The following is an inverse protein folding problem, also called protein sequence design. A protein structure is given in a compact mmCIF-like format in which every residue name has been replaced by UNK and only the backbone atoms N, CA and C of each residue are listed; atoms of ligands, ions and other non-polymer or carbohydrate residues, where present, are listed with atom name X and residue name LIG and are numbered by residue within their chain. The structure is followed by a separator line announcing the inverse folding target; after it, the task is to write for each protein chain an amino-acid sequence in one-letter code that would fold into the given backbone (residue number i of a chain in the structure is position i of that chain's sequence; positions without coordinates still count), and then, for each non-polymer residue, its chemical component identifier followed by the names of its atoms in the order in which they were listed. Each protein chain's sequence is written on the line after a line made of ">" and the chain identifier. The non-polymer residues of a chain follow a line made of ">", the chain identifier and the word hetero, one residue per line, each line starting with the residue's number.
data_IF_113630221567
#
_entry.id   IF_113630221567
#
_cell.length_a   1.000
_cell.length_b   1.000
_cell.length_c   1.000
_cell.angle_alpha   90.00
_cell.angle_beta   90.00
_cell.angle_gamma   90.00
#
_symmetry.space_group_name_H-M   'P 1'
#
loop_
_entity.id
_entity.type
_entity.pdbx_description
1 polymer ?
#
# COMPACT_ATOMS: atom_id res chain seq x y z
N UNK A 1 45.60 39.35 70.18
CA UNK A 1 44.58 39.92 71.39
C UNK A 1 44.23 38.37 71.94
N UNK A 2 44.19 37.81 72.60
CA UNK A 2 43.68 36.44 73.63
C UNK A 2 43.08 35.36 72.68
N UNK A 3 44.13 34.16 73.24
CA UNK A 3 44.31 33.34 73.99
C UNK A 3 42.89 31.80 73.82
N UNK A 4 42.53 31.07 74.23
CA UNK A 4 42.82 30.02 74.78
C UNK A 4 42.12 28.83 74.58
N UNK A 5 42.46 27.56 74.62
CA UNK A 5 42.36 26.54 74.06
C UNK A 5 40.48 25.58 75.25
N UNK A 6 40.39 24.57 74.58
CA UNK A 6 40.24 22.57 75.49
C UNK A 6 39.54 22.35 74.45
N UNK A 7 40.14 21.18 75.34
CA UNK A 7 40.20 19.54 74.90
C UNK A 7 38.96 19.12 75.83
N UNK A 8 37.94 18.10 74.96
CA UNK A 8 37.01 17.28 75.67
C UNK A 8 36.00 16.87 74.43
N UNK A 9 35.81 15.46 73.91
CA UNK A 9 35.53 14.58 74.49
C UNK A 9 35.44 13.52 73.37
N UNK A 10 36.56 12.78 73.30
CA UNK A 10 36.14 11.20 72.51
C UNK A 10 34.92 10.65 73.52
N UNK A 11 33.73 10.33 72.45
CA UNK A 11 33.23 9.39 72.43
C UNK A 11 31.81 9.66 71.37
N UNK A 12 32.18 9.76 70.19
CA UNK A 12 31.03 9.55 69.12
C UNK A 12 32.11 9.18 67.87
N UNK A 13 32.90 8.01 67.37
CA UNK A 13 33.49 7.77 66.65
C UNK A 13 32.57 6.07 65.87
N UNK A 14 30.91 5.89 66.63
CA UNK A 14 30.92 4.41 66.45
C UNK A 14 29.46 4.72 65.37
N UNK A 15 28.65 5.50 65.21
CA UNK A 15 27.42 5.58 64.97
C UNK A 15 26.60 6.64 64.70
N UNK A 16 26.86 7.17 63.07
CA UNK A 16 26.15 7.82 62.02
C UNK A 16 27.24 7.97 60.83
N UNK A 17 28.01 6.94 60.44
CA UNK A 17 28.85 6.71 59.43
C UNK A 17 27.42 5.76 58.40
N UNK A 18 26.29 5.00 59.23
CA UNK A 18 25.42 4.01 59.07
C UNK A 18 24.43 5.05 58.38
N UNK A 19 24.14 6.22 58.25
CA UNK A 19 22.91 6.75 57.63
C UNK A 19 22.82 8.00 56.33
N UNK A 20 24.41 8.19 55.99
CA UNK A 20 24.71 8.68 55.16
C UNK A 20 24.92 7.56 53.28
N UNK A 21 25.27 6.44 53.62
CA UNK A 21 25.06 5.01 53.25
C UNK A 21 23.65 4.88 52.26
N UNK A 22 22.57 5.58 52.87
CA UNK A 22 21.28 5.31 52.94
C UNK A 22 20.05 6.09 52.12
N UNK A 23 21.52 7.04 51.90
CA UNK A 23 20.21 8.59 50.98
C UNK A 23 21.25 8.53 49.58
N UNK A 24 22.32 7.56 49.55
CA UNK A 24 22.73 7.48 47.75
C UNK A 24 21.59 6.50 47.04
N UNK A 25 20.97 5.73 48.04
CA UNK A 25 20.14 4.42 46.96
C UNK A 25 19.14 4.72 46.62
N UNK A 26 18.48 5.77 46.38
CA UNK A 26 17.39 5.70 45.95
C UNK A 26 17.13 7.05 45.03
N UNK A 27 17.96 7.11 44.43
CA UNK A 27 18.12 8.71 43.09
C UNK A 27 18.20 7.61 42.11
N UNK A 28 18.37 6.18 41.34
CA UNK A 28 18.74 6.13 40.43
C UNK A 28 18.22 4.72 39.81
N UNK A 29 16.67 4.69 40.71
CA UNK A 29 15.45 4.69 39.57
C UNK A 29 14.08 4.99 38.49
N UNK A 30 14.97 6.49 38.61
CA UNK A 30 13.88 7.31 37.43
C UNK A 30 14.41 8.15 36.37
N UNK A 31 14.98 6.96 35.68
CA UNK A 31 15.88 7.43 34.21
C UNK A 31 15.99 6.37 33.86
N UNK A 32 14.80 5.52 32.86
CA UNK A 32 14.78 4.52 32.20
C UNK A 32 15.31 5.31 30.85
N UNK A 33 16.78 5.04 30.10
CA UNK A 33 17.05 6.00 28.69
C UNK A 33 15.95 6.14 27.62
N UNK A 34 15.27 6.53 27.50
CA UNK A 34 14.19 6.94 26.53
C UNK A 34 14.90 8.03 25.69
N UNK A 35 16.18 8.66 25.83
CA UNK A 35 16.23 9.87 25.26
C UNK A 35 17.48 9.75 24.36
N UNK A 36 18.29 8.52 23.99
CA UNK A 36 19.44 8.40 23.57
C UNK A 36 19.55 7.97 21.82
N UNK A 37 19.27 8.89 20.94
CA UNK A 37 19.73 8.68 19.61
C UNK A 37 18.75 7.50 19.06
N UNK A 38 17.62 7.40 18.45
CA UNK A 38 17.19 7.03 17.18
C UNK A 38 17.88 7.63 15.82
N UNK A 39 18.91 7.13 15.60
CA UNK A 39 19.77 7.32 14.02
C UNK A 39 20.84 7.07 13.79
N UNK A 40 21.29 5.94 14.76
CA UNK A 40 22.49 4.78 14.18
C UNK A 40 22.02 3.63 13.80
N UNK A 41 22.53 3.31 12.69
CA UNK A 41 22.28 1.58 12.08
C UNK A 41 22.39 0.66 13.41
N UNK A 42 21.76 0.27 14.34
CA UNK A 42 21.72 -0.60 15.33
C UNK A 42 22.69 -1.54 14.63
N UNK A 43 24.14 -1.88 15.11
CA UNK A 43 24.68 -2.98 14.53
C UNK A 43 24.22 -4.29 15.47
N UNK A 44 24.06 -5.43 15.16
CA UNK A 44 23.18 -6.63 15.37
C UNK A 44 23.76 -6.87 16.39
N UNK A 45 24.92 -6.63 17.12
CA UNK A 45 25.49 -6.94 18.33
C UNK A 45 25.06 -6.64 19.63
N UNK A 46 24.48 -4.85 18.86
CA UNK A 46 24.20 -4.09 20.08
C UNK A 46 22.73 -4.09 20.47
N UNK A 47 21.69 -5.08 19.40
CA UNK A 47 20.48 -5.36 19.69
C UNK A 47 20.53 -6.43 20.78
N UNK A 48 21.50 -7.77 20.53
CA UNK A 48 21.27 -9.12 21.36
C UNK A 48 21.79 -8.73 22.19
N UNK A 49 23.02 -7.82 22.86
CA UNK A 49 23.36 -7.19 24.29
C UNK A 49 21.88 -6.51 24.78
N UNK A 50 21.16 -5.24 24.31
CA UNK A 50 20.03 -5.05 24.56
C UNK A 50 19.13 -5.91 24.86
N UNK A 51 18.72 -6.84 24.69
CA UNK A 51 17.67 -7.91 24.74
C UNK A 51 17.51 -8.51 25.85
N UNK A 52 19.31 -9.40 25.68
CA UNK A 52 19.49 -10.01 26.58
C UNK A 52 19.60 -9.43 27.91
N UNK A 53 19.84 -7.87 28.17
CA UNK A 53 19.62 -6.90 29.51
C UNK A 53 18.00 -7.08 29.63
N UNK A 54 17.40 -6.78 28.79
CA UNK A 54 15.56 -6.53 29.21
C UNK A 54 14.96 -7.96 29.61
N UNK A 55 15.54 -8.97 28.90
CA UNK A 55 14.53 -10.31 29.00
C UNK A 55 15.51 -11.43 29.99
N UNK A 56 16.78 -10.91 29.82
CA UNK A 56 17.57 -12.37 30.25
C UNK A 56 17.96 -13.39 28.94
N UNK A 57 19.05 -14.04 28.82
CA UNK A 57 19.69 -14.86 27.29
C UNK A 57 18.81 -15.80 26.92
N UNK A 58 17.95 -16.42 27.79
CA UNK A 58 16.84 -17.38 26.84
C UNK A 58 15.78 -16.82 26.57
N UNK A 59 15.16 -15.72 27.07
CA UNK A 59 13.63 -15.08 26.59
C UNK A 59 14.34 -13.98 25.28
N UNK A 60 15.75 -13.58 25.31
CA UNK A 60 16.18 -12.70 24.48
C UNK A 60 16.28 -13.57 23.45
N UNK A 61 16.82 -14.67 23.03
CA UNK A 61 16.84 -15.87 22.10
C UNK A 61 15.75 -16.55 21.40
N UNK A 62 14.39 -16.30 22.14
CA UNK A 62 13.96 -16.96 21.95
C UNK A 62 12.81 -15.75 21.16
N UNK A 63 12.48 -14.03 21.58
CA UNK A 63 12.54 -12.67 20.63
C UNK A 63 12.84 -12.86 19.87
N UNK A 64 14.51 -12.92 19.84
CA UNK A 64 15.22 -12.96 18.61
C UNK A 64 14.63 -13.85 17.31
N UNK A 65 14.32 -14.97 17.51
CA UNK A 65 13.79 -15.97 16.59
C UNK A 65 12.75 -15.77 16.78
N UNK A 66 11.57 -15.31 16.82
CA UNK A 66 10.18 -14.66 16.40
C UNK A 66 10.05 -14.38 15.15
N UNK A 67 9.11 -15.27 14.07
CA UNK A 67 9.01 -15.17 12.95
C UNK A 67 8.20 -14.17 12.78
N UNK A 68 8.66 -13.58 11.07
CA UNK A 68 7.36 -12.44 10.63
C UNK A 68 5.84 -13.24 10.77
N UNK A 69 5.86 -11.72 11.77
CA UNK A 69 4.03 -11.93 11.83
C UNK A 69 3.23 -11.50 11.53
N UNK A 70 3.27 -10.78 10.37
CA UNK A 70 2.35 -9.80 9.41
C UNK A 70 2.08 -10.60 8.21
N UNK A 71 0.76 -10.66 7.90
CA UNK A 71 0.16 -10.95 6.51
C UNK A 71 -1.04 -9.77 6.11
N UNK A 72 -0.65 -9.41 5.03
CA UNK A 72 -1.16 -8.32 3.96
C UNK A 72 -1.51 -8.34 2.83
N UNK A 73 -2.86 -8.67 2.42
CA UNK A 73 -3.13 -8.26 0.99
C UNK A 73 -4.22 -7.38 1.01
N UNK A 74 -4.60 -7.37 -0.67
CA UNK A 74 -5.97 -6.75 -1.04
C UNK A 74 -6.53 -7.58 -1.57
N UNK A 75 -8.00 -7.04 -1.76
CA UNK A 75 -9.34 -7.57 -2.31
C UNK A 75 -9.61 -6.95 -3.61
N UNK A 76 -9.46 -5.71 -3.68
CA UNK A 76 -9.46 -5.12 -5.19
C UNK A 76 -8.34 -3.91 -5.21
N UNK A 77 -8.02 -3.99 -6.76
CA UNK A 77 -7.27 -3.40 -7.80
C UNK A 77 -7.77 -2.50 -8.87
N UNK A 78 -7.76 -1.16 -8.85
CA UNK A 78 -8.29 -0.58 -9.68
C UNK A 78 -6.99 -0.31 -10.87
N UNK A 79 -7.39 -0.42 -12.14
CA UNK A 79 -6.69 0.41 -13.37
C UNK A 79 -7.11 1.52 -14.09
N UNK A 80 -6.73 2.67 -14.31
CA UNK A 80 -7.62 3.50 -14.81
C UNK A 80 -6.10 4.29 -16.10
N UNK A 81 -6.83 3.68 -17.37
CA UNK A 81 -6.29 3.87 -18.50
C UNK A 81 -5.90 5.60 -18.83
N UNK A 82 -6.89 6.41 -18.20
CA UNK A 82 -6.47 7.94 -18.84
C UNK A 82 -4.75 8.26 -18.16
N UNK A 83 -4.61 9.14 -19.44
CA UNK A 83 -3.45 9.28 -19.48
C UNK A 83 -3.49 10.35 -20.28
N UNK A 84 -3.08 11.83 -19.56
CA UNK A 84 -2.73 13.37 -20.65
C UNK A 84 -2.22 13.85 -19.83
N UNK A 85 -1.03 14.71 -20.76
CA UNK A 85 -0.25 15.43 -20.25
C UNK A 85 -0.70 17.15 -19.38
N UNK A 86 0.18 17.52 -18.78
CA UNK A 86 -0.70 19.12 -18.17
C UNK A 86 -1.37 18.51 -16.76
N UNK A 87 -2.22 18.11 -17.44
CA UNK A 87 -4.11 18.16 -16.49
C UNK A 87 -3.93 17.30 -16.00
N UNK A 88 -3.63 15.90 -15.60
CA UNK A 88 -4.12 14.83 -14.84
C UNK A 88 -3.44 14.60 -13.17
N UNK A 89 -2.27 14.83 -13.74
CA UNK A 89 -0.74 14.50 -12.77
C UNK A 89 -1.03 15.13 -11.14
N UNK A 90 -1.66 16.27 -11.34
CA UNK A 90 -1.74 16.84 -9.95
C UNK A 90 -3.40 16.69 -9.59
N UNK A 91 -3.72 15.73 -10.13
CA UNK A 91 -5.75 15.50 -9.62
C UNK A 91 -5.37 14.18 -9.01
N UNK A 92 -6.10 14.53 -8.01
CA UNK A 92 -6.66 12.94 -6.92
C UNK A 92 -7.34 11.99 -7.41
N UNK A 93 -8.18 12.89 -8.84
CA UNK A 93 -9.16 12.07 -9.32
C UNK A 93 -9.34 11.07 -10.37
N UNK A 94 -7.44 11.07 -10.80
CA UNK A 94 -6.60 10.12 -11.41
C UNK A 94 -5.57 9.37 -11.16
N UNK A 95 -5.15 8.28 -11.26
CA UNK A 95 -4.28 7.37 -10.56
C UNK A 95 -3.77 6.20 -11.88
N UNK A 96 -3.13 5.64 -11.90
CA UNK A 96 -2.65 4.58 -13.37
C UNK A 96 -3.59 3.49 -12.57
N UNK A 97 -2.66 2.86 -11.28
CA UNK A 97 -3.13 1.76 -10.55
C UNK A 97 -3.25 2.29 -8.91
N UNK A 98 -4.77 1.94 -8.43
CA UNK A 98 -5.41 1.93 -7.22
C UNK A 98 -5.29 0.66 -6.54
N UNK A 99 -5.12 0.26 -5.41
CA UNK A 99 -5.21 -0.99 -4.62
C UNK A 99 -5.46 -0.90 -3.00
N UNK A 100 -6.20 -2.09 -2.75
CA UNK A 100 -6.91 -1.53 -1.35
C UNK A 100 -7.36 -2.52 -0.41
N UNK A 101 -7.94 -2.97 0.72
CA UNK A 101 -8.28 -3.57 1.38
C UNK A 101 -9.58 -2.66 1.65
N UNK A 102 -11.02 -3.09 1.20
CA UNK A 102 -12.00 -3.10 1.68
C UNK A 102 -13.36 -3.64 2.05
N UNK A 103 -13.22 -4.76 2.28
CA UNK A 103 -14.24 -5.89 2.34
C UNK A 103 -13.25 -7.05 3.51
N UNK A 104 -12.91 -8.12 2.91
CA UNK A 104 -12.62 -9.46 3.71
C UNK A 104 -11.06 -9.28 4.04
N UNK A 105 -9.95 -8.48 3.28
CA UNK A 105 -8.99 -8.63 3.02
C UNK A 105 -8.04 -7.04 4.14
N UNK A 106 -7.43 -7.25 4.21
CA UNK A 106 -6.15 -6.24 5.01
C UNK A 106 -5.18 -6.47 5.79
N UNK A 107 -4.68 -6.28 6.44
CA UNK A 107 -3.19 -6.59 7.70
C UNK A 107 -3.97 -7.50 8.63
N UNK A 108 -3.55 -8.87 8.75
CA UNK A 108 -3.98 -9.77 9.92
C UNK A 108 -2.07 -9.88 10.65
N UNK A 109 -2.10 -10.36 12.01
CA UNK A 109 -1.18 -11.29 12.50
C UNK A 109 -1.44 -12.25 12.15
N UNK A 110 -0.39 -13.38 11.87
CA UNK A 110 -0.05 -14.82 11.02
C UNK A 110 -0.56 -16.19 12.12
N UNK A 111 -1.55 -17.03 12.40
CA UNK A 111 -1.46 -17.41 13.51
C UNK A 111 -0.32 -18.59 13.86
N UNK A 112 0.78 -18.79 13.04
CA UNK A 112 2.20 -19.21 13.28
C UNK A 112 2.83 -18.53 14.30
N UNK A 113 2.70 -17.17 14.13
CA UNK A 113 3.38 -16.38 15.48
C UNK A 113 2.96 -16.34 16.55
N UNK A 114 1.32 -16.34 16.76
CA UNK A 114 0.55 -16.83 18.07
C UNK A 114 1.21 -18.52 18.62
N UNK A 115 1.32 -19.66 17.48
CA UNK A 115 1.52 -20.97 18.03
C UNK A 115 2.95 -20.77 18.14
N UNK A 116 3.97 -20.17 17.86
CA UNK A 116 5.49 -19.70 18.01
C UNK A 116 5.40 -19.53 19.79
N UNK A 117 4.59 -18.30 20.41
CA UNK A 117 4.62 -17.76 21.33
C UNK A 117 4.04 -18.88 22.83
N UNK A 118 3.20 -18.98 22.02
CA UNK A 118 1.87 -19.64 23.06
C UNK A 118 2.36 -21.66 23.37
N UNK A 119 2.49 -22.15 22.34
CA UNK A 119 3.05 -23.09 22.15
C UNK A 119 4.70 -24.10 21.92
N UNK A 120 5.10 -23.04 21.54
CA UNK A 120 6.68 -23.53 20.98
C UNK A 120 7.60 -23.50 21.58
N UNK A 121 7.63 -22.44 22.25
CA UNK A 121 8.76 -21.68 22.77
C UNK A 121 7.82 -21.27 24.32
N UNK A 122 7.34 -21.36 24.82
CA UNK A 122 7.09 -21.23 26.37
C UNK A 122 7.07 -19.70 26.71
N UNK A 123 6.79 -18.63 25.58
CA UNK A 123 6.36 -17.24 26.64
C UNK A 123 5.65 -17.72 27.71
N UNK A 124 6.10 -17.25 28.80
CA UNK A 124 4.95 -17.03 30.04
C UNK A 124 4.65 -15.53 30.27
N UNK A 125 3.16 -15.76 30.95
CA UNK A 125 2.43 -14.39 31.07
C UNK A 125 2.90 -14.19 32.25
N UNK A 126 3.31 -12.76 32.38
CA UNK A 126 3.17 -12.04 33.63
C UNK A 126 2.07 -12.16 34.60
N UNK A 127 3.09 -12.79 35.17
CA UNK A 127 2.25 -12.86 36.67
C UNK A 127 1.34 -11.77 37.07
N UNK A 128 0.61 -12.02 37.48
CA UNK A 128 -0.66 -12.87 37.80
C UNK A 128 -1.51 -13.19 37.01
N UNK A 129 -1.29 -13.19 35.62
CA UNK A 129 -2.24 -13.61 34.84
C UNK A 129 -1.88 -14.96 34.16
N UNK A 130 -2.76 -15.93 33.52
CA UNK A 130 -3.05 -16.68 33.15
C UNK A 130 -2.82 -17.25 31.60
N UNK A 131 -2.74 -15.84 30.91
CA UNK A 131 -2.56 -15.60 29.69
C UNK A 131 -2.27 -14.13 29.13
N UNK A 132 -0.98 -14.80 27.94
CA UNK A 132 -0.06 -13.64 27.80
C UNK A 132 -1.10 -12.50 27.19
N UNK A 133 -0.57 -11.47 27.71
CA UNK A 133 -1.33 -10.12 27.20
C UNK A 133 -1.25 -9.50 25.72
N UNK A 134 -2.57 -8.68 25.41
CA UNK A 134 -2.02 -8.26 23.84
C UNK A 134 -0.65 -7.11 24.03
N UNK A 135 -0.59 -6.63 25.59
CA UNK A 135 0.50 -5.64 25.62
C UNK A 135 2.09 -6.49 25.29
N UNK A 136 2.05 -7.87 25.98
CA UNK A 136 3.19 -8.90 25.74
C UNK A 136 3.55 -9.26 24.14
N UNK A 137 2.30 -9.20 23.57
CA UNK A 137 2.73 -10.13 22.25
C UNK A 137 2.88 -8.57 21.37
N UNK A 138 2.49 -7.36 21.95
CA UNK A 138 3.05 -6.32 20.83
C UNK A 138 4.70 -5.52 21.00
N UNK A 139 5.25 -6.27 22.88
CA UNK A 139 6.54 -5.27 22.98
C UNK A 139 7.41 -6.22 22.65
N UNK A 140 7.39 -7.93 22.21
CA UNK A 140 7.75 -8.91 21.74
C UNK A 140 7.96 -9.11 20.26
N UNK A 141 6.92 -8.20 19.39
CA UNK A 141 7.12 -8.10 18.11
C UNK A 141 8.23 -6.75 17.62
N UNK A 142 7.58 -6.17 18.56
CA UNK A 142 8.71 -4.20 18.66
C UNK A 142 10.39 -4.94 18.43
N UNK A 143 10.39 -5.65 19.78
CA UNK A 143 11.50 -6.09 20.03
C UNK A 143 12.20 -6.84 19.22
N UNK A 144 11.37 -7.89 18.17
CA UNK A 144 12.05 -8.93 17.42
C UNK A 144 12.64 -8.39 15.94
N UNK A 145 13.91 -8.52 15.50
CA UNK A 145 14.57 -8.07 14.37
C UNK A 145 14.17 -8.21 13.36
N UNK A 146 13.02 -8.97 13.14
CA UNK A 146 12.76 -9.83 11.97
C UNK A 146 11.07 -8.55 11.97
N UNK A 147 10.67 -8.02 13.26
CA UNK A 147 9.47 -7.68 12.82
C UNK A 147 9.31 -5.83 13.38
N UNK A 148 10.89 -5.71 13.86
CA UNK A 148 10.93 -4.11 14.25
C UNK A 148 11.16 -3.38 13.02
N UNK A 149 10.16 -2.23 13.25
CA UNK A 149 9.75 -0.90 12.10
C UNK A 149 9.07 -1.84 10.89
N UNK A 150 8.88 -3.08 10.71
CA UNK A 150 8.08 -3.37 9.52
C UNK A 150 7.16 -2.36 9.17
N UNK A 151 6.79 -1.63 7.94
CA UNK A 151 5.88 -0.40 7.43
C UNK A 151 5.56 -1.30 6.31
N UNK A 152 4.35 -1.46 6.31
CA UNK A 152 3.88 -2.28 4.82
C UNK A 152 4.28 -1.26 3.74
N UNK A 153 3.92 -1.35 2.32
CA UNK A 153 4.28 -0.32 1.45
C UNK A 153 3.85 -1.10 0.04
N UNK A 154 3.25 -0.50 -0.81
CA UNK A 154 3.01 -0.78 -1.96
C UNK A 154 3.82 -0.13 -3.33
N UNK A 155 4.34 -0.80 -4.00
CA UNK A 155 5.03 0.32 -5.40
C UNK A 155 5.08 -1.25 -6.30
N UNK A 156 5.64 -0.27 -7.56
CA UNK A 156 5.53 -1.19 -8.83
C UNK A 156 7.09 -1.55 -8.85
N UNK A 157 7.10 -3.17 -8.79
CA UNK A 157 8.89 -3.65 -8.28
C UNK A 157 9.07 -4.31 -9.72
N UNK A 158 10.13 -5.32 -10.05
CA UNK A 158 10.74 -6.15 -11.06
C UNK A 158 10.23 -7.63 -10.18
N UNK A 159 10.12 -8.31 -10.77
CA UNK A 159 9.63 -9.80 -10.31
C UNK A 159 10.93 -10.44 -10.11
N UNK A 160 11.92 -10.05 -10.30
CA UNK A 160 13.72 -11.24 -10.56
C UNK A 160 14.22 -10.55 -9.47
N UNK A 161 13.79 -8.90 -9.02
CA UNK A 161 14.76 -8.08 -7.97
C UNK A 161 13.43 -7.49 -7.69
N UNK A 162 13.57 -7.39 -6.34
CA UNK A 162 11.94 -6.52 -5.22
C UNK A 162 12.35 -5.61 -5.20
N UNK A 163 14.11 -5.41 -4.79
CA UNK A 163 14.76 -4.12 -4.73
C UNK A 163 15.22 -2.71 -5.78
N UNK A 164 14.40 -3.26 -7.03
CA UNK A 164 14.34 -2.51 -8.03
C UNK A 164 12.28 -2.02 -8.10
N UNK A 165 12.47 -0.74 -8.15
CA UNK A 165 10.83 -0.27 -8.03
C UNK A 165 11.32 1.02 -8.92
N UNK A 166 10.08 0.72 -10.26
CA UNK A 166 10.29 1.28 -11.49
C UNK A 166 9.67 2.96 -10.75
N UNK A 167 10.07 3.82 -11.10
CA UNK A 167 9.82 5.31 -10.77
C UNK A 167 8.66 6.02 -11.79
N UNK A 168 8.08 6.70 -11.75
CA UNK A 168 7.30 7.54 -12.40
C UNK A 168 8.10 8.48 -12.89
N UNK A 169 9.10 9.14 -12.19
CA UNK A 169 9.78 10.35 -12.40
C UNK A 169 11.41 10.28 -12.65
N UNK A 170 11.79 9.05 -13.06
CA UNK A 170 13.07 8.54 -12.55
C UNK A 170 13.89 8.46 -11.58
N UNK A 171 13.38 9.30 -10.52
CA UNK A 171 14.27 9.49 -8.99
C UNK A 171 12.69 8.86 -7.95
N UNK A 172 13.02 7.92 -7.68
CA UNK A 172 12.14 7.04 -6.17
C UNK A 172 11.89 8.39 -5.44
N UNK A 173 10.66 8.11 -5.30
CA UNK A 173 10.77 8.96 -3.69
C UNK A 173 9.17 8.50 -2.92
N UNK A 174 9.02 8.60 -2.15
CA UNK A 174 8.09 7.77 -0.91
C UNK A 174 7.06 8.53 -0.82
N UNK A 175 5.63 8.03 -1.17
CA UNK A 175 4.21 8.69 -1.07
C UNK A 175 4.15 8.53 -2.85
N UNK A 176 4.47 8.49 -3.69
CA UNK A 176 5.05 8.40 -5.17
C UNK A 176 4.99 7.17 -5.96
N UNK A 177 6.20 6.71 -5.63
CA UNK A 177 6.65 5.35 -6.34
C UNK A 177 6.63 4.24 -5.40
N UNK A 178 6.54 4.80 -4.29
CA UNK A 178 6.78 3.82 -2.45
C UNK A 178 5.41 4.21 -1.66
N UNK A 179 4.57 3.92 -1.61
CA UNK A 179 3.16 4.07 -0.86
C UNK A 179 3.23 3.74 0.11
N UNK A 180 3.79 4.12 1.51
CA UNK A 180 2.77 3.58 2.49
C UNK A 180 1.95 3.28 2.82
N UNK A 181 1.41 1.90 3.67
CA UNK A 181 0.21 2.01 3.37
C UNK A 181 -0.65 1.89 4.90
N UNK A 182 0.15 1.48 5.96
CA UNK A 182 -0.03 1.70 7.42
C UNK A 182 1.56 2.19 7.83
N UNK A 183 1.16 2.68 9.52
CA UNK A 183 2.22 3.10 9.93
C UNK A 183 3.09 2.19 10.48
N UNK A 184 3.50 2.06 11.24
CA UNK A 184 4.82 1.40 12.10
C UNK A 184 3.99 0.15 12.54
N UNK A 185 3.96 -1.63 11.89
CA UNK A 185 3.07 -2.33 12.71
C UNK A 185 3.20 -2.63 13.95
N UNK A 186 4.55 -2.49 14.13
CA UNK A 186 4.73 -2.37 15.81
C UNK A 186 4.35 -1.60 16.77
N UNK A 187 3.70 -0.39 16.18
CA UNK A 187 3.26 1.11 17.13
C UNK A 187 2.02 0.40 17.64
N UNK A 188 1.52 1.37 18.94
CA UNK A 188 0.31 1.07 19.77
C UNK A 188 -0.84 0.75 19.30
N UNK A 189 -0.92 1.64 18.48
CA UNK A 189 -2.24 2.00 17.73
C UNK A 189 -2.37 0.75 16.65
N UNK A 190 -1.67 0.46 15.98
CA UNK A 190 -2.30 -0.64 14.58
C UNK A 190 -2.16 -2.04 15.73
N UNK A 191 -1.11 -1.96 16.69
CA UNK A 191 -1.01 -3.81 17.51
C UNK A 191 -2.58 -3.54 18.35
N UNK A 192 -3.06 -2.46 18.73
CA UNK A 192 -4.30 -2.04 19.53
C UNK A 192 -5.43 -2.89 18.44
N UNK A 193 -5.29 -2.21 17.39
CA UNK A 193 -6.70 -3.31 16.51
C UNK A 193 -6.13 -4.17 15.94
N UNK A 194 -5.01 -4.53 15.65
CA UNK A 194 -4.52 -5.91 15.22
C UNK A 194 -4.83 -7.18 16.46
N UNK A 195 -4.78 -6.42 17.50
CA UNK A 195 -5.01 -7.77 18.75
C UNK A 195 -7.09 -7.70 19.51
N UNK A 196 -7.66 -6.40 19.03
CA UNK A 196 -8.98 -6.62 18.87
C UNK A 196 -9.73 -7.61 17.99
N UNK A 197 -8.96 -7.57 16.38
CA UNK A 197 -9.35 -8.45 15.43
C UNK A 197 -8.67 -9.41 15.46
N UNK A 198 -8.34 -10.07 16.33
CA UNK A 198 -7.06 -11.58 16.00
C UNK A 198 -8.56 -12.25 15.70
N UNK A 199 -7.44 -13.05 14.82
CA UNK A 199 -7.82 -13.99 14.00
C UNK A 199 -8.39 -13.83 12.23
N UNK A 200 -8.71 -12.05 12.41
CA UNK A 200 -9.41 -11.52 10.74
C UNK A 200 -8.63 -10.29 10.47
N UNK A 201 -8.44 -10.44 9.40
CA UNK A 201 -8.16 -9.18 9.02
C UNK A 201 -8.24 -7.47 9.04
N UNK A 202 -7.48 -6.87 9.63
CA UNK A 202 -7.85 -5.31 9.77
C UNK A 202 -7.90 -4.44 8.38
N UNK A 203 -8.73 -3.82 8.07
CA UNK A 203 -9.23 -2.88 6.66
C UNK A 203 -8.65 -1.41 7.59
N UNK A 204 -8.90 -1.41 8.40
CA UNK A 204 -9.13 0.06 8.86
C UNK A 204 -8.57 0.28 10.32
N UNK A 205 -7.85 1.51 10.38
CA UNK A 205 -6.80 1.60 11.84
C UNK A 205 -7.09 3.41 12.28
N UNK A 206 -8.26 2.96 13.26
CA UNK A 206 -8.98 4.33 13.22
C UNK A 206 -8.07 5.21 14.14
N UNK A 207 -6.85 4.53 15.15
CA UNK A 207 -5.72 5.68 16.04
C UNK A 207 -4.85 5.65 15.29
N UNK A 208 -4.58 5.27 13.99
CA UNK A 208 -3.14 5.78 13.21
C UNK A 208 -3.40 7.23 12.96
N UNK A 209 -2.43 8.19 12.94
CA UNK A 209 -2.05 9.41 12.57
C UNK A 209 -2.07 9.72 11.08
N UNK A 210 -1.71 9.01 10.19
CA UNK A 210 -1.21 9.48 8.56
C UNK A 210 -1.91 7.96 8.10
N UNK A 211 -2.76 6.93 8.17
CA UNK A 211 -3.09 6.14 7.50
C UNK A 211 -4.38 5.14 8.37
N UNK A 212 -5.15 5.44 7.67
CA UNK A 212 -6.71 5.10 8.75
C UNK A 212 -7.04 3.65 7.96
N UNK A 213 -6.60 3.41 6.66
CA UNK A 213 -7.54 2.85 5.28
C UNK A 213 -6.11 2.51 4.59
N UNK A 214 -6.31 0.94 4.72
CA UNK A 214 -5.01 0.44 3.40
C UNK A 214 -5.94 0.75 2.06
N UNK A 215 -4.92 1.88 1.54
CA UNK A 215 -4.84 1.84 0.11
C UNK A 215 -3.45 2.54 -0.62
N UNK A 216 -3.61 2.29 -1.80
CA UNK A 216 -2.25 2.24 -2.22
C UNK A 216 -3.03 3.43 -3.61
N UNK A 217 -2.05 4.28 -3.69
CA UNK A 217 -2.31 5.45 -5.08
C UNK A 217 -1.54 4.99 -5.73
N UNK A 218 -0.86 4.87 -7.05
CA UNK A 218 0.06 5.33 -7.91
C UNK A 218 -0.39 5.66 -9.47
N UNK A 219 0.60 6.65 -9.72
CA UNK A 219 0.14 7.29 -11.01
C UNK A 219 1.72 7.24 -11.92
N UNK A 220 1.32 6.52 -13.01
CA UNK A 220 2.24 6.33 -14.00
C UNK A 220 1.46 7.28 -15.39
N UNK A 221 0.76 7.89 -15.02
CA UNK A 221 -0.27 8.79 -16.12
C UNK A 221 -0.19 10.01 -16.90
N UNK A 222 1.28 10.32 -16.90
CA UNK A 222 1.97 11.80 -17.17
C UNK A 222 1.27 11.97 -18.38
N UNK A 223 1.52 10.52 -19.11
CA UNK A 223 0.87 10.78 -20.74
C UNK A 223 0.78 9.44 -21.27
N UNK A 224 0.46 8.91 -22.30
CA UNK A 224 0.18 8.19 -23.31
C UNK A 224 1.46 7.09 -23.27
N UNK A 225 2.76 7.54 -23.77
CA UNK A 225 3.62 6.97 -23.41
C UNK A 225 4.18 6.37 -22.43
N UNK A 226 3.90 6.83 -20.86
CA UNK A 226 4.50 6.52 -19.76
C UNK A 226 3.31 5.57 -19.20
N UNK A 227 2.12 5.76 -19.56
CA UNK A 227 0.87 4.69 -19.52
C UNK A 227 1.36 3.37 -20.28
N UNK A 228 1.53 3.57 -21.35
CA UNK A 228 2.29 2.60 -22.18
C UNK A 228 3.13 1.47 -21.94
N UNK A 229 4.34 2.58 -21.29
CA UNK A 229 5.47 1.69 -20.63
C UNK A 229 5.00 0.98 -19.15
N UNK A 230 4.23 1.77 -18.16
CA UNK A 230 3.34 0.85 -17.09
C UNK A 230 2.93 -0.41 -17.34
N UNK A 231 2.33 -0.55 -18.83
CA UNK A 231 1.06 -1.72 -18.79
C UNK A 231 2.32 -2.80 -19.38
N UNK A 232 3.73 -2.30 -20.51
CA UNK A 232 4.13 -3.15 -20.59
C UNK A 232 4.77 -3.99 -19.68
N UNK A 233 5.97 -2.78 -18.67
CA UNK A 233 6.34 -3.26 -17.33
C UNK A 233 5.25 -4.40 -16.67
N UNK A 234 3.83 -3.96 -16.02
CA UNK A 234 3.48 -4.79 -15.37
C UNK A 234 2.81 -6.42 -16.37
N UNK A 235 2.83 -6.29 -17.51
CA UNK A 235 3.15 -8.00 -18.43
C UNK A 235 3.71 -7.91 -18.37
N UNK A 236 5.31 -7.73 -18.49
CA UNK A 236 6.60 -8.81 -18.87
C UNK A 236 7.59 -8.83 -17.65
N UNK A 237 7.92 -7.92 -17.11
CA UNK A 237 9.21 -7.52 -15.78
C UNK A 237 8.25 -6.89 -14.69
N UNK A 238 7.35 -6.58 -14.63
CA UNK A 238 7.26 -5.71 -13.15
C UNK A 238 5.72 -6.62 -12.63
N UNK A 239 5.30 -6.30 -11.16
CA UNK A 239 4.32 -6.64 -10.54
C UNK A 239 3.65 -5.99 -9.50
N UNK A 240 2.85 -5.46 -9.25
CA UNK A 240 2.73 -4.42 -8.04
C UNK A 240 2.68 -5.56 -7.02
N UNK A 241 4.01 -4.96 -6.10
CA UNK A 241 4.31 -5.33 -4.91
C UNK A 241 3.47 -4.76 -3.61
N UNK A 242 2.75 -5.79 -2.94
CA UNK A 242 2.77 -5.20 -1.50
C UNK A 242 4.19 -6.06 -0.21
N UNK A 243 4.81 -5.39 -0.23
CA UNK A 243 6.18 -5.49 0.69
C UNK A 243 5.86 -5.10 1.60
N UNK A 244 7.45 -5.54 2.64
CA UNK A 244 7.29 -4.97 4.08
C UNK A 244 9.27 -3.93 3.89
N UNK A 245 8.72 -2.82 4.22
CA UNK A 245 10.35 -2.38 4.87
C UNK A 245 10.22 -1.93 5.87
N UNK A 246 11.72 -2.05 6.38
CA UNK A 246 12.25 -1.98 7.82
C UNK A 246 12.36 -0.44 8.04
N UNK A 247 13.43 0.33 7.04
CA UNK A 247 13.43 1.50 7.06
C UNK A 247 13.10 2.69 6.46
N UNK A 248 12.33 3.75 6.52
CA UNK A 248 12.01 4.58 5.35
C UNK A 248 13.09 5.83 5.23
N UNK A 249 14.21 5.65 5.61
CA UNK A 249 15.25 5.89 4.31
C UNK A 249 15.70 5.39 3.27
N UNK A 250 15.55 4.12 3.45
CA UNK A 250 16.31 2.87 2.05
C UNK A 250 14.28 2.74 1.55
N UNK A 251 14.19 3.42 0.77
CA UNK A 251 13.05 3.46 0.64
C UNK A 251 12.67 2.14 -0.72
N UNK A 252 13.86 1.45 -1.42
CA UNK A 252 13.73 -0.01 -2.15
C UNK A 252 14.30 -0.86 -1.08
N UNK A 253 14.45 -1.08 0.40
CA UNK A 253 14.09 -1.81 0.97
C UNK A 253 13.18 -2.72 1.38
N UNK A 254 13.29 -3.79 1.19
CA UNK A 254 11.91 -4.69 1.20
C UNK A 254 12.73 -6.22 2.54
N UNK A 255 11.62 -6.35 3.17
CA UNK A 255 11.75 -7.54 4.65
C UNK A 255 11.87 -8.68 4.25
N UNK A 256 12.66 -9.70 3.86
CA UNK A 256 12.96 -10.96 3.54
C UNK A 256 12.99 -11.66 4.31
N UNK A 257 13.06 -13.38 4.25
CA UNK A 257 13.19 -14.29 5.07
C UNK A 257 14.99 -14.54 4.23
N UNK A 258 15.38 -14.50 3.71
CA UNK A 258 16.99 -14.52 2.84
C UNK A 258 17.29 -13.02 2.39
N UNK A 259 18.69 -12.94 2.58
CA UNK A 259 19.53 -12.15 2.65
C UNK A 259 20.51 -12.08 1.30
N UNK A 260 20.18 -12.61 0.51
CA UNK A 260 21.24 -12.69 -0.90
C UNK A 260 20.44 -11.76 -1.69
N UNK A 261 21.45 -11.21 -2.60
CA UNK A 261 21.79 -10.30 -3.25
C UNK A 261 21.40 -10.87 -4.97
N UNK A 262 20.57 -10.53 -5.60
CA UNK A 262 19.44 -9.57 -5.72
C UNK A 262 17.84 -10.26 -5.09
N UNK A 263 17.18 -9.31 -4.25
CA UNK A 263 15.72 -9.91 -3.19
C UNK A 263 15.36 -10.50 -4.23
N UNK A 264 15.04 -11.49 -4.83
CA UNK A 264 13.78 -12.51 -5.28
C UNK A 264 12.73 -12.79 -4.60
N UNK A 265 12.81 -12.46 -3.15
CA UNK A 265 12.39 -13.44 -2.16
C UNK A 265 11.46 -12.19 -1.31
N UNK A 266 10.60 -12.19 -0.55
CA UNK A 266 10.29 -11.23 0.28
C UNK A 266 9.36 -11.12 0.95
N UNK A 267 8.57 -10.90 2.47
CA UNK A 267 7.51 -10.95 3.28
C UNK A 267 6.78 -10.32 2.52
N UNK A 268 5.19 -10.61 1.92
CA UNK A 268 4.04 -9.86 1.66
C UNK A 268 3.65 -10.74 0.17
N UNK A 269 3.04 -10.00 -0.99
CA UNK A 269 2.21 -10.33 -1.89
C UNK A 269 2.53 -9.64 -3.10
N UNK A 270 2.73 -10.33 -4.43
CA UNK A 270 3.14 -9.73 -5.41
C UNK A 270 1.18 -9.68 -6.57
N UNK A 271 1.16 -8.89 -7.55
CA UNK A 271 0.12 -8.71 -8.17
C UNK A 271 0.43 -8.42 -9.44
N UNK A 272 0.55 -9.47 -10.82
CA UNK A 272 0.83 -9.77 -12.12
C UNK A 272 -0.27 -9.26 -12.94
N UNK A 273 -0.55 -8.40 -13.92
CA UNK A 273 -1.67 -7.83 -14.99
C UNK A 273 -1.31 -8.57 -15.91
N UNK A 274 -2.89 -8.98 -16.55
CA UNK A 274 -2.56 -9.23 -17.74
C UNK A 274 -4.03 -8.42 -18.25
N UNK A 275 -3.02 -7.73 -19.34
CA UNK A 275 -3.58 -6.21 -20.23
C UNK A 275 -4.55 -7.08 -21.34
N UNK A 276 -5.49 -6.65 -21.89
CA UNK A 276 -6.38 -7.06 -22.89
C UNK A 276 -6.52 -5.72 -23.81
N UNK A 277 -7.43 -5.83 -24.92
CA UNK A 277 -7.85 -4.88 -25.63
C UNK A 277 -9.43 -4.98 -25.06
N UNK A 278 -10.41 -4.57 -24.84
CA UNK A 278 -12.00 -4.26 -24.80
C UNK A 278 -12.50 -5.35 -25.35
N UNK A 279 -13.47 -6.14 -24.64
CA UNK A 279 -14.40 -6.95 -25.26
C UNK A 279 -14.78 -6.81 -26.78
N UNK A 280 -14.49 -8.05 -27.74
CA UNK A 280 -15.07 -7.58 -28.97
C UNK A 280 -14.24 -6.77 -29.93
N UNK A 281 -13.40 -6.07 -29.21
CA UNK A 281 -12.12 -5.37 -30.04
C UNK A 281 -11.14 -6.12 -30.78
N UNK A 282 -10.52 -6.83 -32.10
CA UNK A 282 -9.32 -7.02 -32.39
C UNK A 282 -8.64 -6.51 -33.85
N UNK A 283 -8.30 -5.18 -33.53
CA UNK A 283 -7.46 -4.20 -34.34
C UNK A 283 -6.24 -4.21 -33.77
N UNK A 284 -5.40 -3.66 -34.98
CA UNK A 284 -3.63 -2.59 -34.41
C UNK A 284 -3.93 -1.23 -33.75
N UNK A 285 -5.13 -0.57 -34.07
CA UNK A 285 -4.73 0.80 -33.94
C UNK A 285 -5.54 1.36 -32.37
N UNK A 286 -5.76 -0.18 -31.83
CA UNK A 286 -6.84 0.03 -30.37
C UNK A 286 -5.81 0.06 -28.90
N UNK A 287 -5.64 0.13 -28.16
CA UNK A 287 -4.81 0.12 -26.96
C UNK A 287 -4.91 -0.94 -26.20
N UNK A 288 -4.46 -1.56 -25.51
CA UNK A 288 -4.74 -2.83 -24.14
C UNK A 288 -4.94 -2.16 -23.00
N UNK A 289 -6.13 -1.17 -23.00
CA UNK A 289 -6.08 -0.54 -21.75
C UNK A 289 -7.34 -1.36 -20.92
N UNK A 290 -7.45 -2.01 -21.08
CA UNK A 290 -8.31 -2.63 -19.93
C UNK A 290 -7.48 -4.45 -18.81
N UNK A 291 -7.85 -4.07 -17.80
CA UNK A 291 -6.95 -5.22 -17.01
C UNK A 291 -7.97 -6.81 -17.17
N UNK A 292 -7.83 -7.53 -18.27
CA UNK A 292 -8.21 -8.88 -18.15
C UNK A 292 -8.23 -9.85 -17.13
N UNK A 293 -7.12 -9.94 -16.21
CA UNK A 293 -6.54 -10.74 -15.12
C UNK A 293 -5.97 -9.91 -14.02
N UNK A 294 -5.81 -11.02 -12.60
CA UNK A 294 -4.48 -10.56 -12.12
C UNK A 294 -4.39 -11.80 -11.49
N UNK A 295 -3.02 -12.30 -11.14
CA UNK A 295 -2.72 -13.02 -11.12
C UNK A 295 -1.63 -12.59 -9.72
N UNK A 296 -1.92 -13.35 -8.49
CA UNK A 296 -1.55 -13.28 -7.03
C UNK A 296 -0.63 -14.33 -7.17
N UNK A 297 0.78 -13.87 -6.43
CA UNK A 297 1.45 -14.35 -5.52
C UNK A 297 2.16 -13.91 -4.35
N UNK A 298 2.61 -15.77 -3.78
CA UNK A 298 3.47 -15.19 -2.75
C UNK A 298 4.67 -14.96 -2.72
N UNK A 299 5.18 -13.71 -2.22
CA UNK A 299 6.46 -13.25 -2.45
C UNK A 299 7.50 -13.95 -1.94
N UNK A 300 7.20 -14.42 -0.47
CA UNK A 300 8.23 -15.52 0.46
C UNK A 300 8.67 -16.90 -0.28
N UNK A 301 7.46 -17.33 -1.43
CA UNK A 301 7.69 -18.35 -1.70
C UNK A 301 8.36 -18.70 -2.94
N UNK A 302 7.49 -17.26 -3.49
CA UNK A 302 7.90 -17.02 -4.91
C UNK A 302 6.09 -17.86 -6.10
N UNK A 303 5.73 -18.44 -4.94
CA UNK A 303 4.48 -19.20 -5.43
C UNK A 303 3.20 -18.89 -6.26
N UNK A 304 2.77 -18.55 -7.01
CA UNK A 304 1.31 -18.36 -7.41
C UNK A 304 0.57 -19.13 -6.56
N UNK A 305 -0.31 -17.87 -5.77
CA UNK A 305 -1.61 -17.76 -5.27
C UNK A 305 -2.64 -18.04 -5.92
N UNK A 306 -3.43 -19.38 -5.82
CA UNK A 306 -4.97 -19.51 -6.40
C UNK A 306 -5.97 -18.59 -6.17
N UNK A 307 -5.79 -17.43 -6.28
CA UNK A 307 -6.73 -16.71 -5.71
C UNK A 307 -8.04 -16.22 -6.89
N UNK A 308 -9.18 -15.79 -7.05
CA UNK A 308 -10.34 -16.08 -7.88
C UNK A 308 -10.45 -14.75 -8.02
N UNK A 309 -9.37 -13.90 -8.62
CA UNK A 309 -9.64 -12.43 -9.18
C UNK A 309 -10.94 -12.26 -10.14
N UNK A 310 -11.68 -11.72 -10.20
CA UNK A 310 -12.63 -11.01 -11.12
C UNK A 310 -12.39 -9.62 -11.33
N UNK A 311 -12.01 -9.25 -12.89
CA UNK A 311 -11.88 -8.03 -13.47
C UNK A 311 -12.82 -8.00 -14.54
N UNK A 312 -14.08 -8.34 -14.50
CA UNK A 312 -15.08 -8.17 -15.48
C UNK A 312 -15.48 -6.82 -15.44
N UNK A 313 -15.21 -5.55 -14.50
CA UNK A 313 -15.83 -4.67 -14.29
C UNK A 313 -14.87 -3.66 -15.08
N UNK A 314 -15.34 -3.62 -16.35
CA UNK A 314 -14.71 -2.97 -16.91
C UNK A 314 -15.98 -1.82 -17.21
N UNK A 315 -15.22 -0.06 -17.41
CA UNK A 315 -16.15 1.24 -17.41
C UNK A 315 -15.94 1.87 -18.60
N UNK A 316 -16.22 2.52 -19.43
CA UNK A 316 -16.01 3.56 -20.30
C UNK A 316 -15.80 4.88 -19.74
N UNK A 317 -14.94 5.42 -20.13
CA UNK A 317 -14.52 7.04 -19.54
C UNK A 317 -14.98 7.67 -20.70
N UNK A 318 -15.88 8.75 -20.48
CA UNK A 318 -16.70 9.42 -21.19
C UNK A 318 -16.46 11.04 -20.84
N UNK A 319 -16.81 11.73 -22.13
CA UNK A 319 -16.51 12.84 -22.06
C UNK A 319 -17.80 13.92 -21.18
N UNK A 320 -17.61 14.62 -20.35
CA UNK A 320 -18.92 15.44 -19.66
C UNK A 320 -19.50 15.84 -20.48
N UNK A 321 -19.70 16.69 -21.75
CA UNK A 321 -20.44 17.43 -22.85
C UNK A 321 -20.89 15.80 -23.93
N UNK A 322 -20.62 14.93 -23.75
CA UNK A 322 -21.00 13.50 -24.27
C UNK A 322 -22.02 12.53 -23.40
N UNK A 323 -21.72 12.64 -21.86
CA UNK A 323 -22.32 12.46 -21.11
C UNK A 323 -24.37 12.01 -21.37
N UNK A 324 -24.37 13.62 -21.46
CA UNK A 324 -26.06 13.52 -21.73
C UNK A 324 -26.27 14.32 -23.68
N UNK A 325 -25.58 14.29 -24.24
CA UNK A 325 -25.78 14.47 -25.46
C UNK A 325 -27.22 13.80 -26.42
N UNK A 326 -28.11 14.37 -26.57
CA UNK A 326 -29.67 13.96 -26.68
C UNK A 326 -29.90 12.70 -27.96
N UNK A 327 -28.61 13.68 -29.08
CA UNK A 327 -28.26 12.78 -30.22
C UNK A 327 -28.12 11.25 -30.63
N UNK A 328 -27.61 11.29 -29.58
CA UNK A 328 -26.98 9.50 -29.50
C UNK A 328 -27.49 8.54 -28.17
N UNK A 329 -28.57 9.45 -27.31
CA UNK A 329 -29.19 8.81 -26.27
C UNK A 329 -28.38 8.91 -24.70
N UNK A 330 -27.24 9.89 -24.99
CA UNK A 330 -26.10 9.84 -23.96
C UNK A 330 -25.48 8.71 -23.83
N UNK A 331 -24.07 9.09 -24.02
CA UNK A 331 -23.29 7.91 -23.58
C UNK A 331 -23.19 7.21 -22.22
N UNK A 332 -22.98 8.24 -21.14
CA UNK A 332 -22.93 7.94 -20.06
C UNK A 332 -24.71 9.03 -19.24
N UNK A 333 -25.62 8.46 -18.95
CA UNK A 333 -26.71 9.37 -18.35
C UNK A 333 -26.47 9.25 -17.30
N UNK A 334 -26.80 10.16 -16.26
CA UNK A 334 -27.25 9.87 -14.54
C UNK A 334 -28.08 8.51 -14.78
N UNK A 335 -27.99 8.05 -13.61
CA UNK A 335 -28.73 6.75 -13.29
C UNK A 335 -30.14 7.05 -12.55
N UNK A 336 -30.99 6.71 -12.92
CA UNK A 336 -33.03 6.73 -12.66
C UNK A 336 -32.79 6.54 -11.47
N UNK A 337 -33.84 6.74 -10.31
CA UNK A 337 -33.99 6.33 -8.98
C UNK A 337 -34.40 5.06 -9.06
N UNK A 338 -35.19 4.14 -10.11
CA UNK A 338 -35.49 2.91 -10.42
C UNK A 338 -34.09 1.85 -10.55
N UNK A 339 -32.72 2.23 -11.18
CA UNK A 339 -31.55 1.62 -11.56
C UNK A 339 -30.96 1.87 -9.89
N UNK A 340 -31.25 3.21 -9.26
CA UNK A 340 -30.23 3.21 -7.44
C UNK A 340 -31.53 2.56 -6.99
N UNK A 341 -32.63 2.18 -6.77
CA UNK A 341 -32.92 1.24 -6.19
C UNK A 341 -33.21 -0.28 -5.99
N UNK A 342 -32.59 -0.57 -7.11
CA UNK A 342 -31.95 -2.46 -7.73
C UNK A 342 -31.18 -2.30 -6.67
N UNK A 343 -30.71 -3.16 -5.64
CA UNK A 343 -29.64 -4.05 -4.27
C UNK A 343 -28.28 -4.02 -5.84
N UNK A 344 -27.94 -5.13 -6.79
CA UNK A 344 -27.60 -5.13 -7.36
C UNK A 344 -26.41 -4.40 -7.81
N UNK A 345 -26.88 -3.27 -8.34
CA UNK A 345 -26.97 -1.83 -8.80
C UNK A 345 -26.15 -1.18 -7.35
N UNK A 346 -26.66 -1.13 -6.66
CA UNK A 346 -26.27 -0.29 -5.33
C UNK A 346 -24.89 -0.93 -4.78
N UNK A 347 -25.03 -2.39 -4.60
CA UNK A 347 -23.89 -2.90 -4.49
C UNK A 347 -22.14 -2.80 -5.40
N UNK A 348 -22.79 -3.01 -6.45
CA UNK A 348 -21.86 -2.21 -7.80
C UNK A 348 -21.43 -1.29 -7.49
N UNK A 349 -22.17 -0.51 -7.16
CA UNK A 349 -21.50 1.16 -6.94
C UNK A 349 -20.43 1.38 -6.03
N UNK A 350 -21.05 0.53 -4.60
CA UNK A 350 -20.20 0.58 -3.65
C UNK A 350 -18.81 0.49 -4.32
N UNK A 351 -18.80 -1.10 -4.67
CA UNK A 351 -17.60 -1.45 -5.08
C UNK A 351 -16.75 -0.22 -6.09
N UNK A 352 -17.24 0.23 -7.02
CA UNK A 352 -16.59 1.93 -7.65
C UNK A 352 -16.10 2.61 -6.86
N UNK A 353 -17.06 2.69 -5.75
CA UNK A 353 -16.86 4.41 -5.26
C UNK A 353 -15.38 3.97 -4.27
N UNK A 354 -15.20 2.81 -3.72
CA UNK A 354 -13.91 3.04 -3.16
C UNK A 354 -13.09 3.41 -4.09
N UNK A 355 -12.75 3.48 -5.09
CA UNK A 355 -11.92 3.48 -6.33
C UNK A 355 -12.28 4.84 -6.98
N UNK A 356 -13.46 4.83 -7.31
CA UNK A 356 -13.86 5.88 -7.91
C UNK A 356 -14.83 7.13 -6.85
N UNK A 357 -14.16 8.16 -6.20
CA UNK A 357 -14.86 9.12 -5.04
C UNK A 357 -16.19 9.68 -5.81
N UNK A 358 -17.30 10.27 -5.53
CA UNK A 358 -18.48 10.63 -5.54
C UNK A 358 -18.54 12.34 -6.04
N UNK A 359 -17.84 12.85 -5.26
CA UNK A 359 -17.06 14.33 -5.58
C UNK A 359 -16.48 14.15 -6.74
N UNK A 360 -15.80 13.43 -7.85
CA UNK A 360 -14.88 13.45 -8.71
C UNK A 360 -15.57 12.93 -9.66
N UNK A 361 -16.23 12.01 -9.88
CA UNK A 361 -16.79 11.36 -10.73
C UNK A 361 -18.01 10.80 -10.65
N UNK A 362 -18.84 10.64 -11.76
CA UNK A 362 -20.31 10.51 -12.23
C UNK A 362 -20.07 9.28 -12.99
N UNK A 363 -20.68 8.27 -12.15
CA UNK A 363 -20.69 6.29 -12.43
C UNK A 363 -22.24 6.18 -12.73
N UNK A 364 -22.66 5.47 -14.16
CA UNK A 364 -23.69 4.54 -14.41
C UNK A 364 -23.26 2.94 -14.62
N UNK A 365 -23.48 2.34 -13.32
CA UNK A 365 -23.39 0.65 -13.53
C UNK A 365 -23.89 -0.14 -14.39
N UNK A 366 -25.27 0.02 -14.79
CA UNK A 366 -26.05 -0.92 -16.33
C UNK A 366 -25.72 -0.35 -16.97
N UNK A 367 -24.65 0.82 -17.51
CA UNK A 367 -24.00 1.06 -18.62
C UNK A 367 -22.68 1.36 -18.67
N UNK A 368 -22.01 0.68 -17.74
CA UNK A 368 -21.03 0.62 -17.49
C UNK A 368 -19.90 1.60 -17.86
N UNK A 369 -20.05 3.05 -17.82
CA UNK A 369 -19.66 3.99 -17.85
C UNK A 369 -19.73 4.86 -16.96
N UNK A 370 -18.49 5.97 -16.38
CA UNK A 370 -17.89 7.05 -15.82
C UNK A 370 -17.93 8.19 -16.65
N UNK A 371 -17.90 10.01 -16.22
CA UNK A 371 -17.68 10.74 -16.55
C UNK A 371 -17.16 11.63 -14.99
N UNK A 372 -15.92 12.28 -15.79
CA UNK A 372 -15.29 13.00 -14.48
C UNK A 372 -15.82 14.14 -14.39
N UNK A 373 -16.14 14.45 -13.40
CA UNK A 373 -17.09 15.65 -13.07
C UNK A 373 -16.30 16.94 -13.38
N UNK A 374 -17.35 18.21 -14.21
CA UNK A 374 -16.33 19.43 -14.84
C UNK A 374 -15.21 20.11 -13.74
N UNK A 375 -15.38 19.84 -12.62
CA UNK A 375 -14.05 20.24 -11.90
C UNK A 375 -12.88 19.71 -11.81
N UNK A 376 -12.77 18.64 -12.52
CA UNK A 376 -11.84 17.52 -12.51
C UNK A 376 -11.17 17.60 -13.79
N UNK A 377 -9.57 18.12 -14.10
CA UNK A 377 -9.09 17.54 -14.98
C UNK A 377 -9.82 17.21 -15.75
N UNK A 378 -9.36 16.55 -17.64
CA UNK A 378 -9.81 16.15 -18.59
C UNK A 378 -9.31 14.57 -18.57
N UNK A 379 -9.88 13.58 -18.56
CA UNK A 379 -8.78 12.12 -19.30
C UNK A 379 -8.56 12.60 -20.98
N UNK A 380 -9.01 13.17 -21.34
CA UNK A 380 -9.19 13.57 -23.10
C UNK A 380 -8.73 15.10 -23.12
N UNK A 381 -7.31 15.60 -23.47
CA UNK A 381 -7.05 17.49 -23.72
C UNK A 381 -8.16 17.33 -24.91
N UNK A 382 -8.77 18.24 -25.31
CA UNK A 382 -10.06 18.85 -25.56
C UNK A 382 -9.42 19.09 -27.30
N UNK A 383 -8.17 19.17 -27.02
CA UNK A 383 -7.07 19.82 -28.13
C UNK A 383 -6.76 18.72 -29.60
N UNK A 384 -6.20 18.88 -30.49
CA UNK A 384 -6.59 19.80 -32.11
C UNK A 384 -7.24 19.63 -33.02
N UNK A 385 -7.45 20.18 -34.19
CA UNK A 385 -6.99 19.95 -35.55
C UNK A 385 -5.60 19.78 -36.51
N UNK A 386 -5.30 18.90 -37.34
CA UNK A 386 -3.94 18.94 -37.79
C UNK A 386 -2.87 18.63 -37.04
N UNK A 387 -2.98 18.05 -36.07
CA UNK A 387 -2.36 17.48 -34.92
C UNK A 387 -3.63 16.80 -33.69
N UNK A 388 -4.30 15.44 -34.56
CA UNK A 388 -5.97 16.00 -34.16
C UNK A 388 -6.28 15.06 -32.87
N UNK A 389 -7.13 15.78 -32.50
CA UNK A 389 -8.36 15.06 -31.72
C UNK A 389 -9.20 16.19 -31.46
N UNK A 390 -10.82 16.09 -32.00
CA UNK A 390 -11.75 17.02 -31.25
C UNK A 390 -12.85 16.09 -30.62
N UNK A 391 -12.77 14.40 -30.09
CA UNK A 391 -13.78 13.74 -29.67
C UNK A 391 -13.05 12.27 -28.49
N UNK A 392 -14.46 11.23 -28.72
CA UNK A 392 -13.65 10.23 -28.76
C UNK A 392 -14.74 9.15 -29.52
N UNK A 393 -14.13 8.63 -30.11
CA UNK A 393 -14.70 7.36 -30.55
C UNK A 393 -15.45 6.36 -29.32
N UNK A 394 -16.59 6.17 -29.26
CA UNK A 394 -16.91 5.55 -28.34
C UNK A 394 -17.42 3.80 -28.71
N UNK A 395 -17.61 3.95 -30.09
CA UNK A 395 -17.79 2.59 -31.04
C UNK A 395 -16.45 1.99 -31.13
N UNK A 396 -16.66 0.56 -30.28
CA UNK A 396 -15.21 -0.05 -30.26
C UNK A 396 -14.96 -0.81 -31.35
N UNK A 397 -15.96 -0.73 -32.68
CA UNK A 397 -15.84 -1.19 -33.93
C UNK A 397 -14.97 -0.17 -34.76
N UNK A 398 -15.55 1.11 -34.67
CA UNK A 398 -15.14 2.37 -35.31
C UNK A 398 -13.40 2.56 -35.27
N UNK A 399 -12.41 3.03 -36.21
CA UNK A 399 -11.43 3.44 -36.36
C UNK A 399 -11.14 4.74 -35.28
N UNK A 400 -10.08 4.95 -34.82
CA UNK A 400 -10.10 6.04 -33.43
C UNK A 400 -8.43 6.23 -33.82
N UNK A 401 -8.22 7.58 -33.37
CA UNK A 401 -6.78 8.23 -33.27
C UNK A 401 -6.10 7.72 -32.12
N UNK A 402 -4.78 7.16 -32.04
CA UNK A 402 -4.03 6.53 -31.05
C UNK A 402 -2.94 7.45 -31.02
N UNK A 403 -2.51 7.89 -29.69
CA UNK A 403 -1.06 9.18 -29.93
C UNK A 403 -0.02 7.97 -29.97
N UNK A 404 -0.47 6.54 -29.45
CA UNK A 404 1.12 6.30 -29.53
C UNK A 404 1.59 5.62 -31.52
N UNK A 405 0.36 5.86 -31.99
CA UNK A 405 1.04 5.79 -33.04
C UNK A 405 1.17 7.05 -34.18
N UNK A 406 0.66 7.83 -33.44
CA UNK A 406 1.10 8.78 -33.64
C UNK A 406 0.50 9.78 -34.96
N UNK A 407 0.98 10.61 -36.32
CA UNK A 407 0.27 11.21 -36.96
C UNK A 407 0.67 10.87 -38.37
N UNK A 408 1.50 9.28 -38.49
CA UNK A 408 1.46 8.51 -39.90
C UNK A 408 0.00 8.19 -40.37
N UNK A 409 -0.54 8.53 -41.20
CA UNK A 409 -1.91 7.98 -41.82
C UNK A 409 -1.43 6.57 -42.50
N UNK A 410 -0.35 6.01 -42.74
CA UNK A 410 -0.10 4.34 -43.19
C UNK A 410 -0.14 3.54 -41.93
N UNK A 411 -0.65 4.11 -40.48
CA UNK A 411 -0.66 3.64 -39.42
C UNK A 411 -2.19 2.74 -39.31
N UNK A 412 -2.84 3.88 -39.98
CA UNK A 412 -4.54 3.29 -39.97
C UNK A 412 -4.62 3.01 -41.18
N UNK A 413 -5.83 2.06 -40.91
CA UNK A 413 -6.85 0.75 -42.55
C UNK A 413 -6.89 1.60 -43.65
N UNK A 414 -7.44 2.73 -43.21
CA UNK A 414 -8.07 4.01 -44.35
C UNK A 414 -7.20 5.26 -44.80
N UNK A 415 -5.91 4.81 -44.32
CA UNK A 415 -4.80 5.42 -44.63
C UNK A 415 -4.90 7.31 -44.40
N UNK A 416 -6.13 7.71 -43.37
CA UNK A 416 -6.29 8.90 -43.20
C UNK A 416 -6.68 8.79 -41.38
N UNK A 417 -6.18 10.02 -41.12
CA UNK A 417 -6.00 10.22 -39.68
C UNK A 417 -7.56 9.90 -38.82
N UNK A 418 -7.80 8.89 -37.93
CA UNK A 418 -9.14 9.26 -37.61
C UNK A 418 -9.14 10.73 -36.59
N UNK A 419 -9.87 11.03 -36.68
CA UNK A 419 -10.39 12.42 -35.99
C UNK A 419 -10.70 12.44 -34.62
N UNK A 420 -11.74 11.60 -33.96
CA UNK A 420 -11.59 11.55 -33.06
C UNK A 420 -10.61 10.27 -32.15
N UNK A 421 -10.76 10.40 -31.06
CA UNK A 421 -9.44 9.76 -29.71
C UNK A 421 -10.14 8.39 -29.41
N UNK A 422 -9.58 7.27 -29.57
CA UNK A 422 -9.67 5.90 -29.09
C UNK A 422 -10.19 6.33 -27.64
N UNK A 423 -11.31 5.30 -26.72
CA UNK A 423 -12.04 5.42 -25.50
C UNK A 423 -10.98 4.70 -24.67
N UNK A 424 -10.43 5.61 -23.34
CA UNK A 424 -9.97 5.08 -22.26
C UNK A 424 -11.20 4.17 -21.45
N UNK A 425 -10.81 3.56 -20.48
CA UNK A 425 -11.30 2.39 -19.70
C UNK A 425 -10.75 2.38 -17.74
N UNK A 426 -11.50 2.17 -16.83
CA UNK A 426 -11.14 1.52 -15.85
C UNK A 426 -11.71 0.87 -15.53
N UNK A 427 -10.81 -0.64 -15.24
CA UNK A 427 -11.32 -1.58 -14.69
C UNK A 427 -11.04 -1.97 -13.29
N UNK A 428 -12.07 -2.82 -12.70
CA UNK A 428 -11.90 -3.15 -11.29
C UNK A 428 -12.08 -4.76 -10.69
N UNK A 429 -10.50 -5.06 -10.12
CA UNK A 429 -10.52 -6.26 -10.45
C UNK A 429 -10.86 -6.73 -8.98
N UNK A 430 -11.51 -7.42 -8.73
CA UNK A 430 -12.18 -8.26 -6.63
C UNK A 430 -11.76 -9.33 -6.64
N UNK A 431 -11.40 -9.66 -5.67
CA UNK A 431 -10.63 -10.93 -5.11
C UNK A 431 -12.04 -11.71 -4.75
N UNK A 432 -12.42 -12.86 -5.43
CA UNK A 432 -13.46 -13.84 -4.84
C UNK A 432 -13.08 -14.08 -3.53
N UNK A 433 -14.15 -14.64 -3.00
CA UNK A 433 -13.90 -15.21 -1.74
C UNK A 433 -14.07 -16.67 -1.83
#
# INVERSE_FOLDING_TARGET
>A
MKVRFTKTTWRAVGTICASLVLVVSFQNCGKAGFDSSLDESLDSASLDAALTSKYGSTMAARVTNIPFAFDGGFDQIAYNSCAESGSITSSTAYYSVKAGAYQNYGLRLKDEFFNYVTKDNGFNPIYPATTISASQYKEWLADSPANINATMTAAIRDKTNLTSIYSSSNSLALYTDVIPMIDTLTSTYVMQTLMADRGSASRYFPFSSNFRVMEANLKFNSDQSMSNSLREILRNTGQLALTYMNDTTQINSVMAAATASPQRLAYGKGYRFTFQQPPGVSNTYMQENIVSAIQEVDLSTGSVVNAGWNCARIYRIVLVRDSTNSSSGGYCPPMTAAELDNASNRTELEIVRRQFRSDQWDVNVPRRCMVPKGTTPACYTENTVNGVAQGVEYSTSATCYNPLLGNNPSNYPSTTIPAARCLNYATICTRGF
#
